data_IF_969586341533
#
_entry.id   IF_969586341533
#
_cell.length_a   1.000
_cell.length_b   1.000
_cell.length_c   1.000
_cell.angle_alpha   90.00
_cell.angle_beta   90.00
_cell.angle_gamma   90.00
#
_symmetry.space_group_name_H-M   'P 1'
#
loop_
_entity.id
_entity.type
_entity.pdbx_description
1 polymer ?
#
# COMPACT_ATOMS: atom_id res chain seq x y z
N UNK A 1 -7.35 33.04 20.38
CA UNK A 1 -8.73 34.22 21.65
C UNK A 1 -9.63 33.93 20.87
N UNK A 2 -11.60 34.08 21.43
CA UNK A 2 -12.40 33.91 21.62
C UNK A 2 -13.46 35.73 20.90
N UNK A 3 -12.64 35.83 20.13
CA UNK A 3 -13.15 37.18 20.69
C UNK A 3 -15.02 37.21 20.19
N UNK A 4 -15.56 36.55 19.64
CA UNK A 4 -16.80 36.09 19.14
C UNK A 4 -17.76 35.65 20.61
N UNK A 5 -17.04 34.96 21.55
CA UNK A 5 -17.68 33.68 22.56
C UNK A 5 -18.62 32.79 21.98
N UNK A 6 -18.49 32.16 20.65
CA UNK A 6 -18.78 31.21 20.37
C UNK A 6 -18.07 29.62 21.10
N UNK A 7 -17.09 30.07 21.62
CA UNK A 7 -16.83 28.62 22.50
C UNK A 7 -17.29 29.13 24.17
N UNK A 8 -18.80 28.32 25.02
CA UNK A 8 -19.04 28.63 25.74
C UNK A 8 -18.63 27.69 26.56
N UNK A 9 -17.59 28.37 28.36
CA UNK A 9 -17.74 27.12 29.20
C UNK A 9 -18.87 25.53 29.07
N UNK A 10 -18.30 24.94 29.36
CA UNK A 10 -19.08 23.73 29.25
C UNK A 10 -19.28 22.88 27.81
N UNK A 11 -18.83 23.92 26.90
CA UNK A 11 -19.15 23.13 25.71
C UNK A 11 -17.65 22.05 25.21
N UNK A 12 -18.51 20.72 24.48
CA UNK A 12 -16.66 19.75 24.60
C UNK A 12 -16.52 20.26 22.94
N UNK A 13 -15.29 20.46 22.40
CA UNK A 13 -14.11 20.70 21.57
C UNK A 13 -13.71 19.58 20.91
N UNK A 14 -13.69 19.21 19.88
CA UNK A 14 -12.23 18.72 20.02
C UNK A 14 -10.99 18.79 19.22
N UNK A 15 -9.81 18.89 19.12
CA UNK A 15 -8.63 19.79 18.02
C UNK A 15 -8.05 18.57 18.06
N UNK A 16 -8.11 19.25 16.20
CA UNK A 16 -6.91 17.58 15.98
C UNK A 16 -5.38 18.28 15.52
N UNK A 17 -4.39 17.69 15.99
CA UNK A 17 -3.03 18.35 15.60
C UNK A 17 -2.44 17.24 14.81
N UNK A 18 -1.45 17.79 13.70
CA UNK A 18 -1.37 16.72 12.75
C UNK A 18 0.63 17.07 13.20
N UNK A 19 1.33 16.00 12.82
CA UNK A 19 2.84 15.98 12.89
C UNK A 19 3.41 15.68 11.84
N UNK A 20 4.58 16.15 11.50
CA UNK A 20 5.03 15.81 10.32
C UNK A 20 6.01 14.19 10.50
N UNK A 21 5.45 12.77 10.30
CA UNK A 21 5.76 11.71 10.80
C UNK A 21 6.77 11.47 9.62
N UNK A 22 7.96 10.09 9.58
CA UNK A 22 8.58 9.51 8.21
C UNK A 22 7.09 8.60 7.30
N UNK A 23 7.67 8.79 6.35
CA UNK A 23 7.23 8.40 5.23
C UNK A 23 8.08 7.11 5.11
N UNK A 24 7.01 5.84 5.06
CA UNK A 24 7.11 4.13 4.97
C UNK A 24 6.33 4.35 3.59
N UNK A 25 6.41 2.97 2.36
CA UNK A 25 6.11 2.55 1.54
C UNK A 25 4.62 1.53 2.02
N UNK A 26 3.35 2.11 1.73
CA UNK A 26 2.05 1.23 2.54
C UNK A 26 1.98 0.19 1.77
N UNK A 27 1.65 -1.33 2.42
CA UNK A 27 1.52 -2.38 0.93
C UNK A 27 0.23 -2.84 1.46
N UNK A 28 -0.53 -3.68 1.03
CA UNK A 28 -1.76 -4.36 1.07
C UNK A 28 -1.13 -5.21 2.58
N UNK A 29 -1.94 -5.71 3.39
CA UNK A 29 -2.04 -6.53 4.44
C UNK A 29 -1.55 -7.79 3.61
N UNK A 30 -2.63 -7.97 2.92
CA UNK A 30 -2.52 -9.40 2.57
C UNK A 30 -1.57 -10.20 1.14
N UNK A 31 -0.41 -9.04 1.21
CA UNK A 31 0.56 -9.28 0.05
C UNK A 31 1.93 -9.74 0.85
N UNK A 32 2.11 -9.55 2.41
CA UNK A 32 2.94 -9.92 3.63
C UNK A 32 3.03 -10.98 3.60
N UNK A 33 4.32 -11.40 3.33
CA UNK A 33 4.40 -13.07 3.48
C UNK A 33 5.62 -12.99 4.73
N UNK A 34 6.14 -14.18 5.03
CA UNK A 34 6.92 -15.18 6.00
C UNK A 34 8.10 -15.86 5.87
N UNK A 35 8.82 -15.36 5.65
CA UNK A 35 10.24 -16.56 5.35
C UNK A 35 10.90 -16.42 7.12
N UNK A 36 12.36 -17.49 6.60
CA UNK A 36 12.77 -17.53 8.27
C UNK A 36 13.99 -16.45 7.96
N UNK A 37 13.97 -15.06 7.09
CA UNK A 37 14.99 -14.06 7.22
C UNK A 37 14.05 -13.20 7.51
N UNK A 38 12.55 -13.13 7.47
CA UNK A 38 11.80 -11.75 8.39
C UNK A 38 10.45 -11.97 6.89
N UNK A 39 9.92 -10.88 7.26
CA UNK A 39 8.37 -10.61 6.26
C UNK A 39 8.85 -9.95 4.91
N UNK A 40 8.77 -10.58 3.84
CA UNK A 40 8.72 -10.08 2.62
C UNK A 40 7.27 -9.55 1.87
N UNK A 41 7.51 -9.07 0.84
CA UNK A 41 6.61 -8.74 -0.44
C UNK A 41 6.91 -9.37 -1.47
N UNK A 42 6.53 -9.63 -2.90
CA UNK A 42 6.65 -9.88 -4.29
C UNK A 42 6.22 -8.59 -4.67
N UNK A 43 7.13 -7.67 -5.40
CA UNK A 43 7.22 -6.98 -6.43
C UNK A 43 6.89 -7.39 -7.74
N UNK A 44 6.19 -6.76 -8.46
CA UNK A 44 6.34 -7.24 -10.28
C UNK A 44 7.27 -6.26 -10.65
N UNK A 45 8.36 -6.80 -11.85
CA UNK A 45 9.26 -5.78 -12.14
C UNK A 45 9.42 -6.70 -13.91
N UNK A 46 8.87 -6.65 -14.73
CA UNK A 46 9.71 -6.77 -16.00
C UNK A 46 8.91 -8.12 -16.35
N UNK A 47 7.90 -8.06 -15.70
CA UNK A 47 6.87 -9.69 -15.77
C UNK A 47 7.24 -10.45 -15.55
N UNK A 48 7.80 -10.26 -13.88
CA UNK A 48 8.43 -11.34 -12.82
C UNK A 48 8.10 -10.51 -11.41
N UNK A 49 8.23 -11.86 -10.99
CA UNK A 49 8.34 -11.57 -9.37
C UNK A 49 9.31 -11.54 -8.96
N UNK A 50 9.77 -10.55 -8.05
CA UNK A 50 11.47 -9.95 -7.36
C UNK A 50 10.89 -9.96 -5.96
N UNK A 51 11.81 -10.87 -4.66
CA UNK A 51 11.30 -11.07 -3.55
C UNK A 51 11.67 -9.31 -3.28
N UNK A 52 11.16 -8.86 -2.38
CA UNK A 52 11.26 -7.53 -1.55
C UNK A 52 11.62 -7.52 -0.20
N UNK A 53 12.42 -7.92 0.87
CA UNK A 53 12.39 -7.86 2.28
C UNK A 53 11.75 -6.31 2.71
N UNK A 54 10.76 -6.69 3.29
CA UNK A 54 9.97 -5.44 4.10
C UNK A 54 9.84 -6.10 5.61
N UNK A 55 10.45 -5.09 6.17
CA UNK A 55 9.88 -5.00 7.77
C UNK A 55 9.09 -4.23 8.10
N UNK A 56 7.63 -4.53 8.94
CA UNK A 56 6.82 -3.91 9.47
C UNK A 56 7.18 -2.84 10.50
N UNK A 57 6.50 -1.74 10.07
CA UNK A 57 7.33 -0.60 10.86
C UNK A 57 5.51 -0.17 11.35
N UNK A 58 4.24 -0.02 10.79
CA UNK A 58 3.13 0.10 11.54
C UNK A 58 1.84 -0.85 11.07
N UNK A 59 0.80 -1.16 11.57
CA UNK A 59 -0.38 -2.25 10.93
C UNK A 59 -1.73 -1.39 10.93
N UNK A 60 -2.37 -0.82 10.11
CA UNK A 60 -3.47 -0.29 10.25
C UNK A 60 -4.31 -0.89 9.38
N UNK A 61 -5.91 -0.65 9.53
CA UNK A 61 -7.04 -1.50 9.12
C UNK A 61 -6.86 -1.46 7.48
N UNK A 62 -6.14 -0.46 6.78
CA UNK A 62 -6.18 -0.08 5.42
C UNK A 62 -4.73 -0.10 4.79
N UNK A 63 -3.90 -0.44 5.16
CA UNK A 63 -2.29 -0.49 4.93
C UNK A 63 -1.36 -1.06 6.26
N UNK A 64 -0.60 -1.99 5.62
CA UNK A 64 0.61 -1.81 6.03
C UNK A 64 2.00 -0.98 5.64
N UNK A 65 2.46 0.01 7.07
CA UNK A 65 3.49 0.44 6.82
C UNK A 65 4.86 -0.32 6.81
N UNK A 66 5.63 -0.29 5.77
CA UNK A 66 6.89 -1.36 5.64
C UNK A 66 8.18 -0.43 5.38
N UNK A 67 9.46 -0.68 5.90
CA UNK A 67 10.56 -0.50 5.49
C UNK A 67 11.26 -1.25 4.68
N UNK A 68 11.30 -1.44 3.51
CA UNK A 68 11.76 -1.73 2.18
C UNK A 68 12.31 -0.55 1.52
N UNK A 69 12.94 -1.60 0.08
CA UNK A 69 13.16 -1.05 -0.85
C UNK A 69 12.21 -0.91 -1.99
N UNK A 70 11.12 -0.24 -1.67
CA UNK A 70 10.26 0.45 -2.32
C UNK A 70 9.57 1.35 -2.98
N UNK A 71 9.86 1.73 -4.21
CA UNK A 71 9.55 3.04 -4.56
C UNK A 71 8.02 3.60 -4.69
N UNK A 72 7.56 4.98 -4.70
CA UNK A 72 6.42 5.00 -5.04
C UNK A 72 5.68 4.36 -6.13
N UNK A 73 5.10 3.98 -6.72
CA UNK A 73 4.78 2.90 -8.39
C UNK A 73 4.73 1.99 -8.47
N UNK A 74 5.43 1.08 -7.73
CA UNK A 74 6.02 -0.25 -7.71
C UNK A 74 4.65 -1.01 -7.82
N UNK A 75 4.66 -2.15 -8.14
CA UNK A 75 3.55 -2.83 -8.10
C UNK A 75 3.58 -3.84 -7.54
N UNK A 76 3.13 -4.16 -6.84
CA UNK A 76 3.16 -5.70 -5.77
C UNK A 76 1.74 -6.25 -6.06
N UNK A 77 2.24 -7.83 -6.03
CA UNK A 77 1.15 -9.06 -6.48
C UNK A 77 0.74 -9.10 -5.42
N UNK A 78 -0.61 -9.30 -5.17
CA UNK A 78 -1.74 -9.30 -4.17
C UNK A 78 -2.14 -10.78 -4.32
N UNK A 79 -2.12 -11.42 -5.27
CA UNK A 79 -2.77 -12.52 -5.82
C UNK A 79 -1.88 -13.82 -6.13
N UNK A 80 -2.72 -15.10 -5.71
CA UNK A 80 -1.06 -16.15 -6.50
C UNK A 80 -0.26 -16.12 -5.72
N UNK A 81 0.40 -15.19 -4.13
CA UNK A 81 1.37 -15.09 -3.70
C UNK A 81 2.26 -16.28 -3.20
N UNK A 82 1.13 -16.78 -2.26
CA UNK A 82 1.81 -18.48 -1.97
C UNK A 82 2.54 -19.24 -2.56
N UNK A 83 2.61 -19.66 -4.18
CA UNK A 83 2.65 -20.36 -5.26
C UNK A 83 4.57 -19.71 -5.87
N UNK A 84 4.46 -18.05 -5.62
CA UNK A 84 5.55 -17.85 -6.10
C UNK A 84 7.18 -18.10 -5.69
N UNK A 85 7.67 -17.92 -6.84
CA UNK A 85 9.11 -18.00 -6.53
C UNK A 85 10.43 -17.01 -7.23
N UNK A 86 10.93 -16.52 -6.63
CA UNK A 86 12.45 -15.65 -6.86
C UNK A 86 12.34 -15.74 -8.68
N UNK A 87 11.84 -14.65 -9.41
CA UNK A 87 12.08 -14.85 -11.22
C UNK A 87 10.70 -15.15 -11.46
N UNK A 88 9.80 -15.64 -11.07
CA UNK A 88 8.80 -16.71 -11.86
C UNK A 88 8.40 -15.57 -12.52
N UNK A 89 7.44 -16.09 -13.75
CA UNK A 89 6.70 -15.20 -14.92
C UNK A 89 5.31 -14.67 -14.21
N UNK A 90 4.73 -13.78 -14.59
CA UNK A 90 3.52 -13.47 -13.49
C UNK A 90 3.08 -12.29 -14.93
N UNK A 91 1.94 -12.98 -15.06
CA UNK A 91 0.70 -12.33 -15.73
C UNK A 91 0.13 -10.86 -14.94
N UNK A 92 -0.10 -9.63 -15.21
CA UNK A 92 -0.60 -8.76 -14.84
C UNK A 92 -2.22 -8.70 -14.76
N UNK A 93 -3.31 -9.17 -14.15
CA UNK A 93 -4.69 -9.14 -14.32
C UNK A 93 -5.09 -7.58 -14.32
N UNK A 94 -5.19 -7.20 -12.74
CA UNK A 94 -5.08 -5.94 -12.20
C UNK A 94 -4.40 -4.87 -12.10
N UNK A 95 -3.90 -3.66 -12.35
CA UNK A 95 -3.11 -3.02 -11.44
C UNK A 95 -2.36 -1.83 -12.35
N UNK A 96 -1.17 -1.31 -11.80
CA UNK A 96 -0.56 -0.50 -12.44
C UNK A 96 0.33 -1.09 -13.42
N UNK A 97 0.35 -1.09 -14.65
CA UNK A 97 1.26 -1.90 -15.57
C UNK A 97 0.06 -3.37 -16.41
N UNK A 98 -1.11 -3.26 -16.04
CA UNK A 98 -2.14 -3.53 -17.14
C UNK A 98 -2.46 -2.60 -18.31
N UNK A 99 -2.14 -2.94 -18.98
CA UNK A 99 -2.39 -2.63 -20.85
C UNK A 99 -4.10 -2.46 -20.65
N UNK A 100 -4.69 -1.28 -20.20
CA UNK A 100 -5.76 -1.48 -20.13
C UNK A 100 -6.66 -0.81 -21.82
N UNK A 101 -6.97 -2.53 -22.44
CA UNK A 101 -7.63 -1.90 -23.52
C UNK A 101 -9.24 -0.98 -23.14
N UNK A 102 -9.32 0.30 -23.82
CA UNK A 102 -10.79 0.65 -23.21
C UNK A 102 -12.30 -0.26 -23.79
N UNK A 103 -12.72 -0.02 -22.69
CA UNK A 103 -14.05 -0.94 -23.13
C UNK A 103 -14.73 0.44 -24.17
N UNK A 104 -15.04 -0.58 -25.50
CA UNK A 104 -15.79 -0.15 -26.49
C UNK A 104 -16.56 0.68 -26.13
N UNK A 105 -16.93 1.78 -26.66
CA UNK A 105 -17.91 2.77 -26.76
C UNK A 105 -19.81 1.47 -26.87
N UNK A 106 -20.50 2.08 -26.65
CA UNK A 106 -22.21 1.33 -27.17
C UNK A 106 -22.61 2.17 -27.73
N UNK A 107 -22.45 1.49 -29.38
CA UNK A 107 -23.44 2.47 -30.33
C UNK A 107 -24.35 2.28 -29.88
N UNK A 108 -25.13 3.80 -30.31
CA UNK A 108 -26.74 3.44 -30.30
C UNK A 108 -26.71 4.79 -30.65
#
# INVERSE_FOLDING_TARGET
PNPDSRLRAGMSFAVSLNFPGEQYPAVNPLALLWSADGSYVWKFEDGKATRVMAEIVQRNSDGVLVMADLAPGDAIITEGILQLSEGANVTVLDGPGSARTPPAAPQN
#
